data_IF_027076081386
#
_entry.id   IF_027076081386
#
_cell.length_a   1.000
_cell.length_b   1.000
_cell.length_c   1.000
_cell.angle_alpha   90.00
_cell.angle_beta   90.00
_cell.angle_gamma   90.00
#
_symmetry.space_group_name_H-M   'P 1'
#
loop_
_entity.id
_entity.type
_entity.pdbx_description
1 polymer ?
#
# COMPACT_ATOMS: atom_id res chain seq x y z
N UNK A 1 43.38 11.41 26.00
CA UNK A 1 44.14 10.21 25.34
C UNK A 1 42.84 9.16 25.70
N UNK A 2 42.59 8.60 27.01
CA UNK A 2 42.22 7.80 27.25
C UNK A 2 40.34 8.06 27.44
N UNK A 3 40.11 9.41 27.57
CA UNK A 3 39.16 9.87 27.72
C UNK A 3 38.10 10.01 26.40
N UNK A 4 38.68 10.85 25.26
CA UNK A 4 38.48 10.85 23.94
C UNK A 4 38.25 9.66 23.36
N UNK A 5 38.92 8.46 23.02
CA UNK A 5 38.94 6.94 22.91
C UNK A 5 37.43 6.42 23.14
N UNK A 6 37.28 6.62 24.51
CA UNK A 6 35.95 6.26 25.23
C UNK A 6 35.08 6.68 24.71
N UNK A 7 35.15 8.04 24.06
CA UNK A 7 34.06 8.69 23.64
C UNK A 7 33.51 8.59 21.97
N UNK A 8 34.60 8.08 21.41
CA UNK A 8 34.44 7.95 20.10
C UNK A 8 34.07 6.81 19.94
N UNK A 9 34.14 5.53 20.85
CA UNK A 9 34.05 4.20 21.05
C UNK A 9 32.65 4.04 21.28
N UNK A 10 32.23 5.04 22.12
CA UNK A 10 30.65 5.00 22.76
C UNK A 10 29.55 5.76 21.62
N UNK A 11 30.09 6.96 20.49
CA UNK A 11 29.34 6.94 19.64
C UNK A 11 29.56 6.44 18.40
N UNK A 12 30.51 5.54 18.38
CA UNK A 12 30.42 4.46 17.23
C UNK A 12 29.25 2.79 17.55
N UNK A 13 29.29 2.88 18.79
CA UNK A 13 28.36 2.25 19.66
C UNK A 13 27.24 2.43 18.98
N UNK A 14 26.75 3.73 19.61
CA UNK A 14 25.42 4.45 19.41
C UNK A 14 25.10 4.26 18.00
N UNK A 15 25.61 4.81 17.34
CA UNK A 15 25.46 4.95 15.85
C UNK A 15 25.34 3.02 15.36
N UNK A 16 25.89 2.40 15.78
CA UNK A 16 25.95 0.97 15.00
C UNK A 16 24.20 0.52 15.69
N UNK A 17 24.37 0.85 17.06
CA UNK A 17 22.76 0.13 17.72
C UNK A 17 21.68 0.76 16.69
N UNK A 18 21.99 2.22 16.46
CA UNK A 18 20.67 2.80 15.45
C UNK A 18 20.52 2.24 14.19
N UNK A 19 21.69 1.89 13.53
CA UNK A 19 21.75 1.36 12.29
C UNK A 19 21.05 -0.15 12.02
N UNK A 20 21.44 -0.82 13.22
CA UNK A 20 20.66 -2.13 13.50
C UNK A 20 19.07 -1.90 13.94
N UNK A 21 18.42 -0.75 14.93
CA UNK A 21 16.91 -1.18 14.87
C UNK A 21 16.64 -0.25 13.91
N UNK A 22 17.07 0.47 12.84
CA UNK A 22 16.50 1.22 11.63
C UNK A 22 16.46 -0.02 10.52
N UNK A 23 17.72 -1.00 10.30
CA UNK A 23 17.54 -2.05 9.19
C UNK A 23 16.42 -3.32 9.56
N UNK A 24 16.25 -3.23 11.39
CA UNK A 24 15.80 -4.35 11.82
C UNK A 24 13.99 -3.52 11.56
N UNK A 25 13.89 -2.48 12.24
CA UNK A 25 12.62 -2.30 11.87
C UNK A 25 11.75 -2.18 10.57
N UNK A 26 12.95 -1.59 9.87
CA UNK A 26 13.00 -1.87 7.90
C UNK A 26 12.47 -3.33 7.16
N UNK A 27 13.42 -4.28 7.62
CA UNK A 27 12.85 -6.03 7.61
C UNK A 27 11.36 -6.27 8.19
N UNK A 28 11.59 -5.79 9.03
CA UNK A 28 10.25 -6.61 10.08
C UNK A 28 8.97 -5.81 9.69
N UNK A 29 8.92 -4.63 9.06
CA UNK A 29 7.92 -4.08 8.11
C UNK A 29 7.33 -4.61 6.58
N UNK A 30 8.63 -5.14 5.98
CA UNK A 30 8.80 -5.75 4.61
C UNK A 30 8.25 -7.27 5.02
N UNK A 31 8.85 -7.94 6.41
CA UNK A 31 7.79 -9.29 6.47
C UNK A 31 6.48 -8.92 7.12
N UNK A 32 5.92 -7.58 7.86
CA UNK A 32 4.72 -7.94 7.74
C UNK A 32 3.72 -7.31 6.80
N UNK A 33 4.19 -7.21 5.85
CA UNK A 33 3.31 -7.06 4.94
C UNK A 33 2.67 -8.14 4.42
N UNK A 34 3.35 -8.92 4.59
CA UNK A 34 2.76 -10.77 4.11
C UNK A 34 1.16 -10.97 5.58
N UNK A 35 0.32 -11.11 5.27
CA UNK A 35 -0.97 -11.42 6.17
C UNK A 35 -1.91 -11.65 5.12
N UNK A 36 -2.97 -12.55 6.06
CA UNK A 36 -4.86 -12.34 5.81
C UNK A 36 -5.47 -12.17 6.82
N UNK A 37 -6.56 -11.50 6.26
CA UNK A 37 -7.23 -10.94 7.24
C UNK A 37 -9.02 -10.83 6.97
N UNK A 38 -9.75 -11.21 7.58
CA UNK A 38 -10.85 -10.99 7.44
C UNK A 38 -11.59 -9.75 8.15
N UNK A 39 -12.31 -9.29 7.24
CA UNK A 39 -12.83 -7.88 7.53
C UNK A 39 -14.25 -7.51 8.30
N UNK A 40 -14.48 -7.12 9.45
CA UNK A 40 -15.51 -7.34 10.21
C UNK A 40 -16.86 -6.20 8.96
N UNK A 41 -18.09 -7.13 8.82
CA UNK A 41 -18.75 -6.39 7.69
C UNK A 41 -19.72 -5.36 8.76
N UNK A 42 -20.69 -4.54 8.33
CA UNK A 42 -21.59 -4.09 8.52
C UNK A 42 -22.66 -4.42 7.12
N UNK A 43 -23.86 -4.97 8.27
CA UNK A 43 -24.82 -5.34 7.36
C UNK A 43 -25.88 -4.81 6.20
N UNK A 44 -25.02 -4.16 5.28
CA UNK A 44 -25.37 -4.05 3.87
C UNK A 44 -26.00 -4.60 3.30
N UNK A 45 -27.61 -4.43 2.61
CA UNK A 45 -27.46 -5.13 1.42
C UNK A 45 -27.18 -4.50 0.24
N UNK A 46 -26.46 -5.25 -1.05
CA UNK A 46 -25.81 -4.46 -1.84
C UNK A 46 -26.49 -4.87 -2.57
N UNK A 47 -27.37 -4.18 -3.74
CA UNK A 47 -27.91 -4.40 -4.76
C UNK A 47 -26.78 -4.51 -5.95
N UNK A 48 -26.27 -5.56 -6.37
CA UNK A 48 -25.00 -5.70 -7.82
C UNK A 48 -26.11 -5.17 -8.52
N UNK A 49 -25.25 -4.51 -10.01
CA UNK A 49 -25.76 -3.69 -10.97
C UNK A 49 -25.53 -4.61 -12.47
N UNK A 50 -25.73 -4.83 -13.44
CA UNK A 50 -25.82 -5.34 -14.54
C UNK A 50 -24.27 -4.94 -15.21
N UNK A 51 -23.42 -4.24 -14.49
CA UNK A 51 -22.03 -3.90 -15.49
C UNK A 51 -21.12 -3.16 -13.81
N UNK A 52 -19.90 -3.95 -13.89
CA UNK A 52 -19.01 -3.80 -12.85
C UNK A 52 -18.15 -2.58 -13.60
N UNK A 53 -17.81 -1.87 -13.49
CA UNK A 53 -16.08 -0.90 -14.07
C UNK A 53 -15.12 -0.98 -13.12
N UNK A 54 -14.09 -1.81 -13.26
CA UNK A 54 -12.76 -2.05 -12.90
C UNK A 54 -11.56 -0.99 -13.44
N UNK A 55 -11.05 -0.05 -12.48
CA UNK A 55 -9.36 0.67 -13.13
C UNK A 55 -7.99 0.39 -12.12
N UNK A 56 -7.35 0.63 -12.66
CA UNK A 56 -6.27 1.16 -11.83
C UNK A 56 -5.33 2.30 -11.99
N UNK A 57 -4.79 2.94 -11.25
CA UNK A 57 -3.94 4.04 -11.04
C UNK A 57 -3.13 3.92 -10.24
N UNK A 58 -1.61 3.79 -10.80
CA UNK A 58 -0.48 4.11 -10.08
C UNK A 58 -0.37 5.74 -10.54
N UNK A 59 -0.80 6.29 -8.67
CA UNK A 59 -0.97 7.26 -8.59
C UNK A 59 0.39 8.53 -8.20
N UNK A 60 1.69 8.04 -8.62
CA UNK A 60 2.51 8.29 -8.08
C UNK A 60 3.06 9.58 -6.41
N UNK A 61 2.46 8.81 -5.48
CA UNK A 61 2.65 9.59 -4.52
C UNK A 61 1.80 11.21 -4.67
N UNK A 62 1.01 10.81 -5.36
CA UNK A 62 0.18 12.23 -5.70
C UNK A 62 0.81 13.74 -5.66
N UNK A 63 2.29 13.35 -6.90
CA UNK A 63 3.12 14.29 -6.61
C UNK A 63 4.14 14.57 -5.46
N UNK A 64 3.82 13.49 -4.23
CA UNK A 64 4.25 13.88 -2.79
C UNK A 64 3.65 14.51 -2.04
N UNK A 65 2.47 14.61 -2.29
CA UNK A 65 1.54 15.32 -1.48
C UNK A 65 -0.06 15.61 -2.08
N UNK A 66 -0.45 16.78 -1.76
CA UNK A 66 -1.75 16.49 -2.06
C UNK A 66 -1.97 17.44 -3.56
N UNK A 67 -1.27 17.54 -4.21
CA UNK A 67 -0.95 18.19 -5.50
C UNK A 67 -1.94 17.61 -6.20
N UNK A 68 -2.02 16.59 -6.89
CA UNK A 68 -2.90 15.57 -7.75
C UNK A 68 -4.09 15.29 -7.23
N UNK A 69 -4.88 15.24 -5.89
CA UNK A 69 -5.95 14.63 -4.90
C UNK A 69 -6.75 15.24 -6.09
N UNK A 70 -7.44 16.23 -6.28
CA UNK A 70 -7.76 17.04 -7.07
C UNK A 70 -8.12 16.17 -8.53
N UNK A 71 -7.34 16.39 -9.57
CA UNK A 71 -6.88 15.87 -10.51
C UNK A 71 -7.48 13.95 -10.24
N UNK A 72 -7.08 13.55 -9.38
CA UNK A 72 -7.47 11.96 -9.53
C UNK A 72 -8.73 12.10 -9.06
N UNK A 73 -9.05 12.48 -8.32
CA UNK A 73 -10.77 12.77 -7.42
C UNK A 73 -11.70 12.90 -9.14
N UNK A 74 -11.27 14.03 -9.74
CA UNK A 74 -12.11 14.43 -11.17
C UNK A 74 -11.67 12.81 -12.15
N UNK A 75 -10.59 12.31 -12.44
CA UNK A 75 -10.43 11.54 -13.38
C UNK A 75 -11.54 10.38 -12.45
N UNK A 76 -11.28 10.38 -11.70
CA UNK A 76 -12.35 8.40 -11.42
C UNK A 76 -13.34 9.11 -11.53
N UNK A 77 -13.99 10.36 -10.94
CA UNK A 77 -15.72 10.82 -11.23
C UNK A 77 -16.30 10.38 -12.69
N UNK A 78 -15.52 11.18 -13.32
CA UNK A 78 -15.86 10.65 -15.20
C UNK A 78 -15.57 9.46 -15.54
N UNK A 79 -14.72 8.57 -14.80
CA UNK A 79 -14.76 7.20 -15.35
C UNK A 79 -15.87 6.47 -15.02
N UNK A 80 -16.21 6.75 -13.72
CA UNK A 80 -17.06 6.17 -13.43
C UNK A 80 -17.08 5.06 -12.43
N UNK A 81 -15.59 4.48 -12.11
CA UNK A 81 -15.17 3.33 -11.41
C UNK A 81 -16.01 2.93 -10.40
N UNK A 82 -16.31 1.94 -10.30
CA UNK A 82 -16.82 1.36 -8.71
C UNK A 82 -15.31 0.13 -8.08
N UNK A 83 -14.56 0.22 -8.78
CA UNK A 83 -13.62 -0.45 -7.45
C UNK A 83 -11.96 -0.35 -8.64
N UNK A 84 -11.17 0.34 -7.45
CA UNK A 84 -9.90 1.07 -8.30
C UNK A 84 -8.95 0.05 -7.64
N UNK A 85 -7.42 -0.16 -8.05
CA UNK A 85 -6.85 -0.79 -7.45
C UNK A 85 -5.45 0.28 -8.15
N UNK A 86 -5.05 0.83 -6.62
CA UNK A 86 -4.10 1.79 -6.60
C UNK A 86 -2.25 1.70 -6.44
N UNK A 87 -1.81 1.76 -7.35
CA UNK A 87 0.00 1.97 -6.91
C UNK A 87 0.31 3.29 -6.27
N UNK A 88 1.81 2.95 -5.57
CA UNK A 88 2.39 4.13 -5.62
C UNK A 88 1.80 5.03 -4.28
N UNK A 89 1.45 4.47 -3.37
CA UNK A 89 0.20 5.14 -2.49
C UNK A 89 0.92 5.26 -1.03
N UNK A 90 1.43 6.74 -0.35
CA UNK A 90 1.53 6.23 0.96
C UNK A 90 0.52 6.54 2.41
N UNK A 91 0.97 6.17 3.64
CA UNK A 91 0.57 6.28 4.62
C UNK A 91 1.13 6.88 5.40
N UNK A 92 0.96 8.29 5.91
CA UNK A 92 1.19 9.12 7.26
C UNK A 92 3.03 9.18 6.95
N UNK A 93 3.28 9.32 5.68
CA UNK A 93 4.71 9.43 5.08
C UNK A 93 4.89 11.42 5.53
N UNK A 94 6.33 11.76 5.85
CA UNK A 94 6.61 12.62 5.77
C UNK A 94 6.73 13.51 4.33
N UNK A 95 7.13 12.50 3.61
CA UNK A 95 8.12 13.02 2.18
C UNK A 95 6.47 13.52 1.13
N UNK A 96 5.33 12.64 1.43
CA UNK A 96 4.32 13.30 1.12
C UNK A 96 2.91 13.42 1.95
N UNK A 97 3.34 14.97 2.97
CA UNK A 97 2.75 15.52 3.91
C UNK A 97 1.76 15.31 5.14
N UNK A 98 2.66 13.62 5.10
CA UNK A 98 1.98 13.51 6.54
C UNK A 98 0.49 13.02 6.38
N UNK A 99 -0.08 12.63 5.41
CA UNK A 99 -1.82 12.13 5.37
C UNK A 99 -1.92 10.95 5.00
N UNK A 100 -2.92 10.31 5.24
CA UNK A 100 -3.49 8.99 4.38
C UNK A 100 -4.09 9.02 2.92
N UNK A 101 -3.32 9.09 2.24
CA UNK A 101 -3.93 9.07 0.49
C UNK A 101 -4.75 8.26 0.28
N UNK A 102 -5.11 7.19 0.82
CA UNK A 102 -6.13 5.91 0.85
C UNK A 102 -7.22 6.15 1.00
N UNK A 103 -7.27 6.56 2.46
CA UNK A 103 -8.07 7.01 3.07
C UNK A 103 -8.95 8.64 2.46
N UNK A 104 -7.92 9.55 2.03
CA UNK A 104 -8.36 10.73 1.88
C UNK A 104 -8.85 10.59 -0.17
N UNK A 105 -8.21 10.06 -0.79
CA UNK A 105 -8.96 9.41 -2.00
C UNK A 105 -10.36 8.78 -1.79
N UNK A 106 -10.21 8.07 -0.80
CA UNK A 106 -11.32 7.61 -0.30
C UNK A 106 -12.92 8.07 -0.02
N UNK A 107 -12.25 8.95 0.56
CA UNK A 107 -13.00 9.94 1.33
C UNK A 107 -13.76 10.85 0.07
N UNK A 108 -12.78 11.92 -0.58
CA UNK A 108 -12.75 12.99 -1.87
C UNK A 108 -13.73 12.52 -3.64
N UNK A 109 -13.42 11.11 -3.32
CA UNK A 109 -13.70 10.43 -4.21
C UNK A 109 -15.44 9.34 -3.55
N UNK A 110 -15.73 9.25 -2.64
CA UNK A 110 -17.05 8.71 -2.46
C UNK A 110 -16.62 7.52 -2.50
N UNK A 111 -16.20 6.72 -1.99
CA UNK A 111 -15.70 5.34 -1.94
C UNK A 111 -15.61 4.79 -0.34
N UNK A 112 -16.87 4.22 0.29
CA UNK A 112 -17.47 4.18 1.58
C UNK A 112 -16.12 2.55 1.82
N UNK A 113 -15.89 1.80 1.12
CA UNK A 113 -14.65 0.83 1.41
C UNK A 113 -13.40 1.09 0.97
N UNK A 114 -12.05 0.99 1.50
CA UNK A 114 -10.96 0.70 1.23
C UNK A 114 -10.25 -0.06 1.79
N UNK A 115 -8.63 -0.27 1.40
CA UNK A 115 -7.80 -1.30 2.07
C UNK A 115 -6.45 -0.80 1.64
N UNK A 116 -5.18 -0.12 2.73
CA UNK A 116 -4.04 0.23 2.58
C UNK A 116 -3.29 -1.32 2.25
N UNK A 117 -2.59 -1.55 1.72
CA UNK A 117 -1.44 -2.66 1.87
C UNK A 117 -0.13 -2.01 1.80
N UNK A 118 0.33 -1.89 3.21
CA UNK A 118 1.99 -1.67 3.33
C UNK A 118 2.66 -2.75 2.66
N UNK A 119 3.73 -1.94 1.78
CA UNK A 119 4.74 -2.70 1.27
C UNK A 119 6.02 -2.84 1.82
N UNK A 120 6.37 -1.73 2.40
CA UNK A 120 7.56 -1.39 3.47
C UNK A 120 6.99 0.19 4.37
N UNK A 121 8.08 0.09 5.26
CA UNK A 121 8.48 1.15 6.47
C UNK A 121 9.32 2.62 5.45
N UNK A 122 8.68 3.61 5.60
CA UNK A 122 9.55 4.36 5.12
C UNK A 122 9.31 5.61 6.49
N UNK A 123 10.58 5.88 7.32
CA UNK A 123 10.95 6.54 8.33
C UNK A 123 9.58 7.13 9.23
N UNK A 124 8.71 7.24 8.84
CA UNK A 124 7.74 8.42 9.59
C UNK A 124 6.37 7.50 8.71
N UNK A 125 6.27 7.25 7.78
CA UNK A 125 4.94 6.10 7.58
C UNK A 125 5.10 4.88 6.38
N UNK A 126 4.13 4.62 6.10
CA UNK A 126 4.54 3.35 4.89
C UNK A 126 4.07 4.09 3.40
N UNK A 127 4.71 2.82 2.53
CA UNK A 127 4.34 3.32 1.37
C UNK A 127 3.89 1.59 0.84
N UNK A 128 2.92 2.03 -0.27
CA UNK A 128 2.44 0.34 -0.97
C UNK A 128 1.39 0.75 -1.73
N UNK A 129 0.75 0.04 -1.94
CA UNK A 129 -0.86 0.02 -2.66
C UNK A 129 -2.06 -0.22 -1.93
N UNK A 130 -2.97 0.31 -2.59
CA UNK A 130 -4.20 0.62 -2.17
C UNK A 130 -5.55 -0.27 -2.91
N UNK A 131 -6.64 -0.45 -2.63
CA UNK A 131 -7.82 -0.55 -3.03
C UNK A 131 -8.89 0.65 -2.65
N UNK A 132 -9.71 0.73 -3.86
CA UNK A 132 -11.09 1.58 -3.09
C UNK A 132 -12.03 0.99 -3.59
N UNK A 133 -13.19 0.76 -3.20
CA UNK A 133 -14.37 0.56 -3.55
C UNK A 133 -15.57 1.06 -3.22
N UNK A 134 -16.77 0.46 -4.12
CA UNK A 134 -18.09 0.64 -3.67
C UNK A 134 -18.76 -0.06 -2.85
N UNK A 135 -18.09 -1.12 -2.86
CA UNK A 135 -18.81 -2.67 -2.33
C UNK A 135 -18.16 -2.98 -1.17
N UNK A 136 -18.68 -3.92 -0.19
CA UNK A 136 -17.77 -4.44 1.28
C UNK A 136 -16.78 -5.61 0.53
N UNK A 137 -15.81 -4.89 1.28
CA UNK A 137 -14.39 -5.75 1.47
C UNK A 137 -14.80 -6.48 2.64
N UNK A 138 -14.49 -8.02 2.43
CA UNK A 138 -14.85 -9.02 3.93
C UNK A 138 -13.36 -9.88 4.06
N UNK A 139 -12.32 -9.42 3.02
CA UNK A 139 -11.23 -10.17 3.36
C UNK A 139 -10.15 -9.62 2.54
N UNK A 140 -9.02 -9.41 3.15
CA UNK A 140 -7.83 -9.24 2.64
C UNK A 140 -6.64 -9.58 3.03
N UNK A 141 -5.80 -9.67 1.53
CA UNK A 141 -4.50 -10.36 1.49
C UNK A 141 -3.84 -9.65 1.15
N UNK A 142 -2.28 -9.91 1.54
CA UNK A 142 -1.12 -9.53 0.84
C UNK A 142 0.00 -10.62 0.85
N UNK A 143 0.37 -10.76 -0.29
CA UNK A 143 1.70 -11.74 0.02
C UNK A 143 3.25 -11.37 -0.64
N UNK A 144 4.15 -11.40 -0.31
CA UNK A 144 5.43 -10.95 -0.58
C UNK A 144 5.65 -11.52 -1.92
N UNK A 145 6.59 -10.65 -3.13
CA UNK A 145 6.75 -11.02 -4.44
C UNK A 145 8.12 -11.13 -4.48
N UNK A 146 8.97 -12.34 -4.94
CA UNK A 146 9.93 -12.46 -5.31
C UNK A 146 11.10 -11.03 -5.60
N UNK A 147 12.15 -10.87 -5.17
CA UNK A 147 12.40 -9.13 -5.26
C UNK A 147 14.16 -9.43 -4.40
N UNK A 148 14.81 -8.63 -4.69
CA UNK A 148 16.10 -8.54 -3.96
C UNK A 148 15.97 -7.63 -2.94
N UNK A 149 16.32 -7.87 -1.50
CA UNK A 149 16.34 -7.18 0.17
C UNK A 149 17.11 -5.28 -0.17
N UNK A 150 17.91 -5.22 -1.30
CA UNK A 150 18.31 -4.06 -1.73
C UNK A 150 17.17 -3.31 -3.03
N UNK A 151 15.98 -3.81 -3.00
CA UNK A 151 15.04 -2.95 -3.65
C UNK A 151 13.72 -2.59 -3.07
N UNK A 152 12.87 -1.67 -3.66
CA UNK A 152 11.44 -1.71 -3.28
C UNK A 152 10.65 -3.32 -3.31
N UNK A 153 9.87 -3.66 -1.86
CA UNK A 153 9.65 -4.60 -1.77
C UNK A 153 8.52 -4.61 -3.10
N UNK A 154 8.08 -5.64 -3.44
CA UNK A 154 6.67 -6.27 -4.09
C UNK A 154 5.84 -7.22 -3.37
N UNK A 155 4.47 -7.11 -3.62
CA UNK A 155 3.43 -7.86 -3.35
C UNK A 155 2.29 -7.60 -3.78
N UNK A 156 1.70 -8.74 -4.10
CA UNK A 156 0.58 -9.57 -4.47
C UNK A 156 -0.52 -9.25 -3.60
N UNK A 157 -1.86 -8.57 -3.80
CA UNK A 157 -2.40 -8.27 -2.91
C UNK A 157 -3.81 -9.22 -3.29
N UNK A 158 -4.76 -9.89 -2.72
CA UNK A 158 -6.13 -9.91 -3.15
C UNK A 158 -7.16 -9.49 -1.46
N UNK A 159 -8.07 -8.64 -2.47
CA UNK A 159 -9.54 -7.87 -1.66
C UNK A 159 -10.16 -8.94 -2.58
N UNK A 160 -10.96 -9.75 -1.42
CA UNK A 160 -12.30 -10.08 -1.31
C UNK A 160 -13.45 -9.09 -1.61
N UNK A 161 -14.50 -8.96 -2.73
CA UNK A 161 -15.23 -8.00 -2.42
C UNK A 161 -16.83 -8.58 -2.52
N UNK A 162 -17.55 -8.12 -2.20
CA UNK A 162 -19.59 -8.67 -2.05
C UNK A 162 -19.58 -7.68 -2.94
N UNK A 163 -20.37 -8.29 -4.07
CA UNK A 163 -20.91 -7.97 -5.27
C UNK A 163 -22.41 -8.27 -5.30
N UNK A 164 -23.33 -8.50 -4.74
CA UNK A 164 -24.76 -9.06 -4.30
C UNK A 164 -23.96 -10.39 -3.82
N UNK A 165 -24.79 -11.19 -4.06
CA UNK A 165 -24.32 -12.66 -3.95
C UNK A 165 -23.51 -13.19 -4.68
N UNK A 166 -22.35 -12.59 -5.23
CA UNK A 166 -21.01 -12.78 -5.32
C UNK A 166 -20.06 -12.24 -4.80
N UNK A 167 -19.04 -13.17 -4.38
CA UNK A 167 -17.52 -13.23 -3.83
C UNK A 167 -16.48 -12.78 -5.03
N UNK A 168 -16.16 -11.29 -5.42
CA UNK A 168 -15.16 -11.41 -5.91
C UNK A 168 -13.64 -10.97 -5.87
N UNK A 169 -12.66 -11.93 -6.37
CA UNK A 169 -11.31 -11.90 -5.60
C UNK A 169 -11.09 -10.91 -7.08
N UNK A 170 -10.34 -9.54 -6.15
CA UNK A 170 -9.45 -8.71 -6.59
C UNK A 170 -8.22 -8.64 -6.44
N UNK A 171 -7.25 -8.98 -7.41
CA UNK A 171 -5.92 -8.99 -7.40
C UNK A 171 -5.23 -7.37 -7.96
N UNK A 172 -3.93 -7.24 -7.24
CA UNK A 172 -3.32 -6.09 -7.35
C UNK A 172 -1.69 -6.07 -7.36
N UNK A 173 -1.21 -5.60 -7.94
CA UNK A 173 0.26 -5.40 -7.78
C UNK A 173 1.64 -4.44 -8.27
N UNK A 174 2.11 -3.97 -8.02
CA UNK A 174 3.21 -3.10 -9.18
C UNK A 174 4.81 -3.73 -9.10
N UNK A 175 4.69 -4.39 -10.16
CA UNK A 175 5.56 -5.21 -10.39
C UNK A 175 7.05 -4.29 -10.86
N UNK A 176 8.54 -4.74 -10.50
CA UNK A 176 9.57 -4.55 -11.01
C UNK A 176 9.86 -4.20 -12.28
N UNK A 177 10.61 -3.01 -12.53
CA UNK A 177 10.77 -2.87 -14.27
C UNK A 177 12.03 -3.59 -15.00
N UNK A 178 13.14 -4.29 -13.71
CA UNK A 178 14.03 -5.14 -13.91
C UNK A 178 14.21 -6.39 -14.21
N UNK A 179 15.80 -6.71 -13.56
CA UNK A 179 15.42 -8.43 -13.97
C UNK A 179 15.01 -9.10 -13.15
N UNK A 180 13.90 -8.50 -12.11
CA UNK A 180 12.98 -9.00 -11.36
C UNK A 180 11.74 -9.23 -11.69
N UNK A 181 11.21 -8.29 -13.15
CA UNK A 181 9.65 -8.54 -14.04
C UNK A 181 9.42 -10.06 -14.28
N UNK A 182 10.33 -10.57 -15.09
CA UNK A 182 9.62 -11.14 -15.32
C UNK A 182 9.36 -12.66 -14.16
N UNK A 183 10.16 -13.06 -13.63
CA UNK A 183 10.24 -14.05 -12.34
C UNK A 183 8.83 -13.32 -11.11
N UNK A 184 8.52 -12.25 -11.19
CA UNK A 184 7.23 -11.53 -10.65
C UNK A 184 5.96 -11.67 -11.93
N UNK A 185 5.90 -11.43 -12.54
CA UNK A 185 5.33 -12.15 -13.78
C UNK A 185 4.99 -13.67 -13.16
N UNK A 186 6.14 -14.68 -13.63
CA UNK A 186 5.68 -15.65 -13.27
C UNK A 186 5.22 -16.44 -11.98
N UNK A 187 4.96 -15.32 -11.12
CA UNK A 187 4.32 -15.85 -9.34
C UNK A 187 3.01 -15.78 -9.49
N UNK A 188 2.23 -14.46 -10.40
CA UNK A 188 1.35 -14.70 -10.42
C UNK A 188 0.14 -15.00 -11.21
#
# INVERSE_FOLDING_TARGET
MKRFLKMVISMFLVVVILIVVVAGRFYYSVYASEYNCSVTKDSVDVNATNRLRIGTYNVHSLNYGKEDLESFVNDIKDLQLDIICLQEVDQNAIHSGNFDMVASMAKEAGYPYYHFYSTMWILNGYYGIGILSKYPITNVSSQLMPNSLFREPRVLTKTVIEYGQTLLNIYNTHVAYDSYHDIQLDFI
#
